data_IF_643631339566
#
_entry.id   IF_643631339566
#
_cell.length_a   1.000
_cell.length_b   1.000
_cell.length_c   1.000
_cell.angle_alpha   90.00
_cell.angle_beta   90.00
_cell.angle_gamma   90.00
#
_symmetry.space_group_name_H-M   'P 1'
#
loop_
_entity.id
_entity.type
_entity.pdbx_description
1 polymer ?
#
# COMPACT_ATOMS: atom_id res chain seq x y z
N UNK A 1 -16.33 -16.01 -4.95
CA UNK A 1 -15.95 -15.20 -3.97
C UNK A 1 -14.80 -15.42 -4.16
N UNK A 2 -14.63 -16.61 -2.97
CA UNK A 2 -12.92 -17.30 -2.52
C UNK A 2 -12.29 -17.10 -4.14
N UNK A 3 -12.43 -17.10 -5.24
CA UNK A 3 -11.16 -17.40 -6.26
C UNK A 3 -10.85 -15.55 -6.12
N UNK A 4 -11.76 -15.13 -6.23
CA UNK A 4 -11.38 -13.16 -6.21
C UNK A 4 -10.54 -12.99 -5.31
N UNK A 5 -10.78 -13.49 -3.96
CA UNK A 5 -9.53 -12.78 -2.72
C UNK A 5 -8.38 -13.29 -3.29
N UNK A 6 -8.63 -14.68 -3.94
CA UNK A 6 -7.12 -15.31 -4.17
C UNK A 6 -6.21 -14.67 -4.84
N UNK A 7 -6.84 -14.24 -6.50
CA UNK A 7 -6.40 -13.37 -6.90
C UNK A 7 -5.84 -12.40 -6.76
N UNK A 8 -6.29 -11.43 -5.66
CA UNK A 8 -6.42 -10.37 -5.07
C UNK A 8 -5.11 -10.53 -4.20
N UNK A 9 -4.95 -11.76 -3.27
CA UNK A 9 -3.81 -11.54 -2.55
C UNK A 9 -2.52 -12.13 -3.08
N UNK A 10 -2.71 -13.16 -4.47
CA UNK A 10 -1.45 -13.26 -5.16
C UNK A 10 -0.98 -11.83 -5.95
N UNK A 11 -1.88 -11.29 -6.03
CA UNK A 11 -1.47 -9.25 -6.73
C UNK A 11 -0.89 -8.92 -5.91
N UNK A 12 -1.21 -8.70 -4.80
CA UNK A 12 -0.86 -8.40 -3.28
C UNK A 12 0.94 -8.34 -3.10
N UNK A 13 0.87 -9.74 -3.09
CA UNK A 13 2.18 -10.46 -2.62
C UNK A 13 3.20 -10.30 -3.62
N UNK A 14 2.83 -10.45 -4.92
CA UNK A 14 3.76 -10.10 -6.04
C UNK A 14 4.04 -8.50 -6.06
N UNK A 15 3.20 -7.25 -5.86
CA UNK A 15 3.44 -6.63 -5.37
C UNK A 15 4.42 -6.31 -4.27
N UNK A 16 4.36 -7.01 -3.04
CA UNK A 16 4.95 -6.43 -2.04
C UNK A 16 6.55 -7.01 -2.72
N UNK A 17 6.55 -8.03 -3.24
CA UNK A 17 7.97 -8.45 -3.33
C UNK A 17 8.84 -7.66 -4.14
N UNK A 18 8.30 -7.07 -5.02
CA UNK A 18 8.61 -5.96 -6.11
C UNK A 18 9.42 -4.67 -5.43
N UNK A 19 8.45 -4.44 -4.27
CA UNK A 19 8.37 -3.01 -3.39
C UNK A 19 9.13 -3.28 -1.94
N UNK A 20 9.42 -4.93 -1.89
CA UNK A 20 10.57 -5.21 -0.68
C UNK A 20 11.85 -4.46 -0.34
N UNK A 21 12.76 -4.35 -1.65
CA UNK A 21 13.96 -3.53 -1.79
C UNK A 21 13.86 -2.35 -1.45
N UNK A 22 12.97 -1.65 -2.01
CA UNK A 22 12.86 -0.07 -1.71
C UNK A 22 12.12 -0.14 -0.06
N UNK A 23 11.31 -0.65 0.58
CA UNK A 23 10.84 -0.83 1.74
C UNK A 23 11.72 -1.18 3.06
N UNK A 24 13.01 -1.71 2.09
CA UNK A 24 13.83 -2.11 3.44
C UNK A 24 15.40 -1.13 3.26
N UNK A 25 15.63 -0.71 2.23
CA UNK A 25 16.70 0.42 2.27
C UNK A 25 16.64 1.44 1.84
N UNK A 26 17.12 2.78 2.84
CA UNK A 26 16.55 3.99 2.70
C UNK A 26 17.07 4.34 1.12
N UNK A 27 18.68 4.28 0.62
CA UNK A 27 18.97 4.62 -0.31
C UNK A 27 18.13 3.81 -1.48
N UNK A 28 17.82 3.18 -1.56
CA UNK A 28 16.42 2.34 -2.68
C UNK A 28 15.67 3.43 -2.52
N UNK A 29 14.79 3.61 -1.52
CA UNK A 29 14.03 4.08 -1.06
C UNK A 29 13.78 5.76 -1.94
N UNK A 30 14.96 6.02 -1.56
CA UNK A 30 15.29 7.72 -1.66
C UNK A 30 15.72 7.34 -3.80
N UNK A 31 16.06 6.46 -4.17
CA UNK A 31 16.09 6.69 -5.40
C UNK A 31 14.82 6.22 -6.16
N UNK A 32 13.81 5.78 -5.46
CA UNK A 32 12.60 5.03 -5.73
C UNK A 32 11.71 6.66 -5.90
N UNK A 33 11.84 7.59 -5.01
CA UNK A 33 11.62 8.91 -4.62
C UNK A 33 11.60 9.87 -5.50
N UNK A 34 13.14 9.65 -5.99
CA UNK A 34 13.15 10.68 -7.01
C UNK A 34 13.32 10.17 -8.23
N UNK A 35 12.84 8.97 -8.25
CA UNK A 35 12.34 8.86 -10.25
C UNK A 35 10.48 9.03 -10.03
N UNK A 36 9.98 9.02 -9.30
CA UNK A 36 8.41 9.72 -8.86
C UNK A 36 8.60 11.16 -8.92
N UNK A 37 9.37 11.67 -8.45
CA UNK A 37 9.54 13.17 -8.03
C UNK A 37 9.86 13.40 -9.92
N UNK A 38 10.64 12.72 -10.34
CA UNK A 38 11.40 13.46 -11.87
C UNK A 38 9.82 13.03 -13.02
N UNK A 39 8.93 11.80 -12.61
CA UNK A 39 7.77 11.47 -13.04
C UNK A 39 6.58 12.90 -12.92
N UNK A 40 6.47 13.07 -11.98
CA UNK A 40 5.41 14.04 -11.44
C UNK A 40 5.90 15.45 -12.04
N UNK A 41 7.14 15.88 -12.23
CA UNK A 41 7.45 16.87 -12.68
C UNK A 41 7.30 17.00 -14.10
N UNK A 42 7.69 16.04 -15.03
CA UNK A 42 7.24 15.99 -16.00
C UNK A 42 5.93 15.85 -16.72
N UNK A 43 5.13 15.08 -15.55
CA UNK A 43 3.82 15.27 -15.55
C UNK A 43 2.96 16.51 -15.38
N UNK A 44 3.35 17.83 -14.29
CA UNK A 44 3.10 18.45 -14.08
C UNK A 44 3.67 19.88 -14.71
N UNK A 45 4.68 19.77 -15.33
CA UNK A 45 5.10 20.91 -16.33
C UNK A 45 4.29 20.92 -17.90
N UNK A 46 3.60 20.07 -18.36
CA UNK A 46 2.97 19.56 -19.54
C UNK A 46 1.43 20.17 -19.06
N UNK A 47 0.96 20.24 -18.19
CA UNK A 47 -0.54 20.79 -17.26
C UNK A 47 -0.50 22.52 -17.44
N UNK A 48 -1.29 22.63 -18.06
CA UNK A 48 -1.81 24.09 -17.18
C UNK A 48 -2.02 24.49 -15.50
N UNK A 49 -2.28 25.63 -14.77
CA UNK A 49 -1.95 25.83 -14.03
C UNK A 49 -3.44 25.18 -12.92
N UNK A 50 -4.31 25.35 -13.56
CA UNK A 50 -5.98 25.08 -13.32
C UNK A 50 -5.64 23.17 -13.04
N UNK A 51 -5.26 22.64 -14.36
CA UNK A 51 -4.94 21.31 -14.21
C UNK A 51 -4.31 20.95 -13.03
N UNK A 52 -2.90 21.37 -13.08
CA UNK A 52 -2.57 20.92 -11.68
C UNK A 52 -2.66 20.99 -10.70
N UNK A 53 -3.96 21.82 -9.95
CA UNK A 53 -4.50 21.94 -9.52
C UNK A 53 -5.02 20.87 -9.05
N UNK A 54 -6.33 20.76 -9.65
CA UNK A 54 -7.21 19.48 -9.87
C UNK A 54 -6.23 17.83 -9.94
N UNK A 55 -5.07 17.72 -10.31
CA UNK A 55 -4.39 16.92 -10.32
C UNK A 55 -3.83 16.98 -8.65
N UNK A 56 -3.72 17.40 -8.28
CA UNK A 56 -2.75 17.52 -6.81
C UNK A 56 -3.75 17.01 -5.76
N UNK A 57 -5.26 17.90 -6.06
CA UNK A 57 -6.38 17.92 -5.34
C UNK A 57 -6.81 16.11 -5.69
N UNK A 58 -6.74 15.76 -6.69
CA UNK A 58 -7.22 14.81 -6.83
C UNK A 58 -6.65 13.62 -6.28
N UNK A 59 -5.36 13.57 -6.68
CA UNK A 59 -4.33 12.54 -6.25
C UNK A 59 -4.67 12.40 -4.51
N UNK A 60 -4.29 13.45 -4.02
CA UNK A 60 -4.83 13.05 -2.46
C UNK A 60 -6.12 12.28 -2.14
N UNK A 61 -7.51 12.58 -2.85
CA UNK A 61 -8.63 11.94 -2.94
C UNK A 61 -8.36 10.50 -3.49
N UNK A 62 -7.67 10.25 -4.55
CA UNK A 62 -7.49 8.72 -4.96
C UNK A 62 -7.11 8.07 -3.72
N UNK A 63 -6.24 8.10 -2.77
CA UNK A 63 -5.90 7.63 -1.79
C UNK A 63 -6.95 6.91 -1.26
N UNK A 64 -7.57 7.69 -0.35
CA UNK A 64 -8.71 7.24 0.72
C UNK A 64 -9.17 5.66 -0.60
N UNK A 65 -10.04 6.50 -1.53
CA UNK A 65 -10.63 4.89 -2.10
C UNK A 65 -9.75 3.78 -2.39
N UNK A 66 -8.67 3.57 -2.48
CA UNK A 66 -7.26 2.99 -2.73
C UNK A 66 -6.98 1.88 -1.07
N UNK A 67 -6.84 2.96 -0.18
CA UNK A 67 -7.10 2.22 0.99
C UNK A 67 -7.93 1.91 1.44
N UNK A 68 -9.21 2.12 1.73
CA UNK A 68 -10.55 1.62 1.53
C UNK A 68 -10.58 0.51 1.00
N UNK A 69 -10.36 0.26 0.22
CA UNK A 69 -10.19 -1.24 -0.67
C UNK A 69 -9.58 -1.84 -0.52
N UNK A 70 -8.07 -1.74 -0.10
CA UNK A 70 -7.51 -2.81 0.98
C UNK A 70 -7.68 -3.34 2.28
N UNK A 71 -8.86 -2.49 2.60
CA UNK A 71 -9.21 -2.66 4.23
C UNK A 71 -10.22 -3.61 3.88
N UNK A 72 -11.20 -3.70 2.91
CA UNK A 72 -11.95 -4.12 2.71
C UNK A 72 -11.76 -5.88 2.34
N UNK A 73 -10.72 -6.01 1.47
CA UNK A 73 -9.66 -7.07 1.07
C UNK A 73 -9.46 -8.15 2.41
N UNK A 74 -9.33 -7.29 3.26
CA UNK A 74 -8.61 -7.87 4.77
C UNK A 74 -9.89 -8.17 5.71
N UNK A 75 -10.41 -7.27 5.56
CA UNK A 75 -12.10 -7.37 6.11
C UNK A 75 -12.68 -8.64 5.64
N UNK A 76 -12.78 -9.02 4.64
CA UNK A 76 -13.33 -10.49 3.52
C UNK A 76 -12.68 -11.52 3.82
N UNK A 77 -11.25 -11.36 4.15
CA UNK A 77 -10.56 -12.13 4.19
C UNK A 77 -10.76 -12.88 5.80
N UNK A 78 -10.66 -12.12 6.85
CA UNK A 78 -11.10 -12.30 8.20
C UNK A 78 -12.00 -12.94 8.14
N UNK A 79 -13.49 -12.47 8.05
CA UNK A 79 -14.79 -13.07 8.05
C UNK A 79 -15.27 -13.99 7.32
N UNK A 80 -13.88 -14.37 6.08
CA UNK A 80 -14.51 -16.01 5.55
C UNK A 80 -13.46 -16.90 5.78
N UNK A 81 -12.37 -16.93 6.66
CA UNK A 81 -11.63 -17.66 7.05
C UNK A 81 -11.62 -18.17 8.67
N UNK A 82 -12.16 -19.51 8.57
CA UNK A 82 -12.53 -19.70 10.18
C UNK A 82 -11.08 -19.83 11.28
N UNK A 83 -10.10 -19.03 10.63
CA UNK A 83 -9.04 -19.24 11.72
C UNK A 83 -9.04 -17.87 12.59
N UNK A 84 -8.59 -18.28 14.30
CA UNK A 84 -8.08 -16.74 14.54
C UNK A 84 -6.70 -15.78 14.30
N UNK A 85 -6.12 -17.15 14.21
CA UNK A 85 -4.74 -16.26 13.50
C UNK A 85 -4.68 -15.77 12.11
N UNK A 86 -5.74 -15.78 11.22
CA UNK A 86 -6.26 -15.46 9.83
C UNK A 86 -7.08 -14.06 10.39
N UNK A 87 -7.34 -13.99 11.33
CA UNK A 87 -8.31 -12.98 11.56
C UNK A 87 -7.61 -11.90 12.33
N UNK A 88 -6.61 -12.17 13.39
CA UNK A 88 -5.87 -11.29 13.94
C UNK A 88 -4.64 -10.89 12.84
N UNK A 89 -3.94 -11.22 11.95
CA UNK A 89 -3.83 -10.68 10.97
C UNK A 89 -4.29 -9.85 10.30
N UNK A 90 -5.16 -10.23 9.77
CA UNK A 90 -6.24 -9.29 8.80
C UNK A 90 -6.30 -8.04 9.47
N UNK A 91 -6.80 -7.92 11.32
CA UNK A 91 -6.70 -6.67 11.87
C UNK A 91 -5.65 -6.24 11.91
N UNK A 92 -4.16 -6.66 11.99
CA UNK A 92 -2.97 -5.64 11.73
C UNK A 92 -3.18 -5.57 10.42
N UNK A 93 -3.64 -5.87 9.34
CA UNK A 93 -3.30 -5.68 7.96
C UNK A 93 -4.14 -4.11 7.94
N UNK A 94 -5.09 -4.47 8.08
CA UNK A 94 -6.13 -2.89 8.65
C UNK A 94 -5.93 -1.62 8.94
N UNK A 95 -5.11 -2.53 10.60
CA UNK A 95 -4.40 -1.00 11.38
C UNK A 95 -2.94 -0.22 10.31
N UNK A 96 -2.21 -1.52 10.24
CA UNK A 96 -1.08 -0.90 9.40
C UNK A 96 -1.56 0.14 7.95
N UNK A 97 -2.42 -0.53 7.14
CA UNK A 97 -3.02 0.56 6.29
C UNK A 97 -3.47 2.32 7.20
N UNK A 98 -4.33 2.19 8.06
CA UNK A 98 -4.79 2.78 8.41
C UNK A 98 -3.27 4.03 9.37
N UNK A 99 -2.88 3.09 9.87
CA UNK A 99 -1.38 4.09 10.08
C UNK A 99 -0.49 4.98 8.92
N UNK A 100 -0.32 3.61 8.02
CA UNK A 100 -0.04 4.52 6.44
C UNK A 100 -0.78 5.67 5.86
N UNK A 101 -2.28 5.35 6.13
CA UNK A 101 -3.04 6.82 5.60
C UNK A 101 -2.78 7.77 6.71
N UNK A 102 -2.68 7.76 7.78
CA UNK A 102 -2.20 8.70 9.03
C UNK A 102 -1.11 9.49 8.62
N UNK A 103 0.26 8.82 8.27
CA UNK A 103 1.47 9.18 7.77
C UNK A 103 1.40 9.96 7.03
N UNK A 104 0.72 9.60 6.12
CA UNK A 104 0.76 10.40 4.41
C UNK A 104 -0.18 11.15 4.50
N UNK A 105 -0.93 11.44 5.41
CA UNK A 105 -2.29 12.71 5.49
C UNK A 105 -2.31 14.06 4.55
N UNK A 106 -0.92 14.51 5.08
CA UNK A 106 -0.44 16.02 4.41
C UNK A 106 0.25 15.88 3.66
N UNK A 107 0.50 14.72 3.28
CA UNK A 107 1.44 14.46 1.91
C UNK A 107 1.23 14.30 0.56
N UNK A 108 1.35 14.78 -0.39
CA UNK A 108 0.63 14.86 -1.84
C UNK A 108 1.54 13.79 -2.67
N UNK A 109 0.71 12.96 -3.31
CA UNK A 109 1.63 11.70 -4.09
C UNK A 109 2.01 12.50 -4.96
N UNK A 110 1.38 13.48 -5.84
CA UNK A 110 2.39 14.61 -6.43
C UNK A 110 3.01 15.72 -6.12
N UNK A 111 3.67 15.48 -4.72
CA UNK A 111 4.27 16.01 -4.16
C UNK A 111 6.35 16.21 -5.08
N UNK A 112 6.59 17.19 -5.07
CA UNK A 112 8.01 17.64 -5.86
C UNK A 112 9.32 17.74 -4.88
N UNK A 113 9.13 17.37 -3.90
CA UNK A 113 9.79 17.73 -2.63
C UNK A 113 10.06 16.40 -2.13
N UNK A 114 12.00 15.80 -2.01
CA UNK A 114 11.91 14.70 -1.34
C UNK A 114 11.60 14.41 -0.03
N UNK A 115 11.47 16.05 1.10
CA UNK A 115 11.35 15.91 2.48
C UNK A 115 9.77 15.36 2.56
N UNK A 116 9.15 15.28 1.47
CA UNK A 116 7.66 15.06 2.25
C UNK A 116 7.69 13.53 2.10
N UNK A 117 8.63 13.04 1.11
CA UNK A 117 8.29 11.37 1.52
C UNK A 117 9.51 11.12 2.98
N UNK A 118 8.92 10.48 4.16
CA UNK A 118 9.43 10.36 4.99
C UNK A 118 9.64 8.98 4.96
N UNK A 119 11.32 8.17 4.95
CA UNK A 119 11.64 6.87 5.75
C UNK A 119 11.23 6.66 6.82
N UNK A 120 10.51 5.64 6.97
CA UNK A 120 9.87 5.21 8.37
C UNK A 120 10.51 3.78 8.07
N UNK A 121 11.68 3.55 8.36
CA UNK A 121 12.17 2.58 8.85
C UNK A 121 11.27 1.02 9.55
N UNK A 122 11.14 1.56 10.53
CA UNK A 122 10.49 0.71 11.12
C UNK A 122 9.19 0.38 11.18
N UNK A 123 8.18 1.51 10.51
CA UNK A 123 7.15 0.99 10.06
C UNK A 123 6.74 -0.06 8.73
N UNK A 124 7.94 0.39 7.59
CA UNK A 124 8.22 -0.52 6.41
C UNK A 124 8.64 -2.07 7.14
N UNK A 125 9.55 -2.17 7.82
CA UNK A 125 10.00 -3.03 8.36
C UNK A 125 9.37 -4.29 9.25
N UNK A 126 8.02 -3.77 9.85
CA UNK A 126 6.79 -4.23 10.52
C UNK A 126 5.80 -4.48 9.04
N UNK A 127 5.65 -3.85 8.25
CA UNK A 127 4.93 -4.00 7.28
C UNK A 127 5.10 -5.14 6.57
N UNK A 128 6.75 -5.38 6.04
CA UNK A 128 7.49 -6.14 5.05
C UNK A 128 6.91 -7.56 6.11
N UNK A 129 7.62 -7.79 7.42
CA UNK A 129 7.42 -8.92 7.89
C UNK A 129 5.78 -9.40 7.70
N UNK A 130 4.97 -8.38 8.09
CA UNK A 130 3.77 -8.57 8.58
C UNK A 130 3.13 -9.81 6.87
N UNK A 131 3.19 -8.85 6.18
CA UNK A 131 2.74 -9.40 4.77
C UNK A 131 3.61 -10.78 4.28
N UNK A 132 4.88 -10.67 4.34
CA UNK A 132 5.47 -12.52 3.96
C UNK A 132 4.54 -13.05 5.14
N UNK A 133 4.07 -13.10 6.28
CA UNK A 133 3.45 -14.40 6.72
C UNK A 133 1.97 -13.78 6.75
N UNK A 134 1.37 -13.01 6.26
CA UNK A 134 0.09 -12.92 6.18
C UNK A 134 -0.40 -13.11 4.59
N UNK A 135 0.39 -13.03 3.77
CA UNK A 135 0.17 -13.61 2.39
C UNK A 135 0.00 -14.83 2.06
N UNK A 136 0.91 -15.56 2.33
CA UNK A 136 1.26 -17.18 1.92
C UNK A 136 0.28 -18.19 2.84
N UNK A 137 -0.13 -17.61 4.55
CA UNK A 137 -0.84 -18.13 4.53
C UNK A 137 -2.54 -17.17 4.10
N UNK A 138 -2.48 -16.92 4.15
CA UNK A 138 -3.99 -16.60 3.59
C UNK A 138 -4.26 -17.11 2.16
N UNK A 139 -3.21 -17.63 1.66
CA UNK A 139 -3.38 -18.15 0.40
C UNK A 139 -3.72 -19.83 0.84
N UNK A 140 -2.85 -20.17 1.29
CA UNK A 140 -3.28 -21.58 1.68
C UNK A 140 -4.27 -21.47 2.55
N UNK A 141 -4.71 -21.12 3.11
CA UNK A 141 -6.14 -20.61 3.62
C UNK A 141 -7.24 -20.85 2.72
N UNK A 142 -7.23 -19.79 2.01
CA UNK A 142 -8.31 -19.80 0.79
C UNK A 142 -8.47 -20.64 -0.19
N UNK A 143 -6.68 -21.19 -0.52
CA UNK A 143 -7.00 -22.83 -1.00
C UNK A 143 -7.59 -24.07 -0.72
N UNK A 144 -7.45 -24.54 1.19
CA UNK A 144 -8.29 -25.34 1.48
C UNK A 144 -9.23 -25.36 2.19
N UNK A 145 -9.93 -24.49 1.76
CA UNK A 145 -11.47 -23.68 1.59
C UNK A 145 -11.97 -23.83 3.20
N UNK A 146 -10.85 -23.18 4.29
CA UNK A 146 -11.41 -22.77 5.10
C UNK A 146 -12.03 -21.57 5.66
#
# INVERSE_FOLDING_TARGET
>A
MTTILLVCIVMLFISRIKETPSMLSENRYYEKVREVIKSNQELLNNLTYDKRIFVENFAKFAVYPYSLFMCLIYASIGARVDSLAILFLSVMQIWTVMITMYLQRNVSYVSLYVDDFKFYRWHFLFNVILDYIYYPLTFVALLMGY
#
